data_IF_858740590168
#
_entry.id   IF_858740590168
#
_cell.length_a   1.000
_cell.length_b   1.000
_cell.length_c   1.000
_cell.angle_alpha   90.00
_cell.angle_beta   90.00
_cell.angle_gamma   90.00
#
_symmetry.space_group_name_H-M   'P 1'
#
loop_
_entity.id
_entity.type
_entity.pdbx_description
1 polymer ?
#
# COMPACT_ATOMS: atom_id res chain seq x y z
N UNK A 1 7.15 18.88 -73.74
CA UNK A 1 6.44 20.12 -72.54
C UNK A 1 5.03 19.35 -71.70
N UNK A 2 3.97 19.27 -73.04
CA UNK A 2 2.64 18.24 -72.39
C UNK A 2 2.66 16.78 -71.57
N UNK A 3 3.84 16.03 -71.81
CA UNK A 3 3.87 15.05 -70.92
C UNK A 3 4.71 15.38 -69.53
N UNK A 4 5.95 16.26 -69.37
CA UNK A 4 6.44 16.81 -68.24
C UNK A 4 5.04 17.39 -67.35
N UNK A 5 4.06 18.06 -68.44
CA UNK A 5 2.93 18.93 -66.97
C UNK A 5 2.31 17.23 -66.80
N UNK A 6 2.25 16.46 -67.25
CA UNK A 6 0.88 15.56 -66.71
C UNK A 6 1.38 14.43 -65.65
N UNK A 7 3.40 14.32 -66.32
CA UNK A 7 3.71 13.27 -65.27
C UNK A 7 4.02 14.34 -63.61
N UNK A 8 4.01 15.38 -63.61
CA UNK A 8 3.90 16.34 -62.59
C UNK A 8 2.65 16.10 -61.67
N UNK A 9 1.67 16.28 -63.09
CA UNK A 9 0.25 16.27 -62.39
C UNK A 9 0.11 15.30 -61.76
N UNK A 10 0.17 13.99 -62.11
CA UNK A 10 0.31 12.35 -61.49
C UNK A 10 0.81 12.62 -60.05
N UNK A 11 1.91 13.23 -60.30
CA UNK A 11 3.07 13.34 -59.17
C UNK A 11 2.33 14.00 -58.09
N UNK A 12 1.53 14.86 -58.44
CA UNK A 12 1.23 15.99 -57.19
C UNK A 12 -0.47 15.12 -56.62
N UNK A 13 -1.01 14.36 -57.32
CA UNK A 13 -1.88 13.90 -56.81
C UNK A 13 -1.55 12.80 -56.00
N UNK A 14 -0.78 12.14 -56.70
CA UNK A 14 -0.10 10.90 -55.85
C UNK A 14 0.68 11.42 -54.39
N UNK A 15 1.49 12.52 -53.98
CA UNK A 15 1.89 13.19 -52.68
C UNK A 15 0.98 13.32 -51.69
N UNK A 16 -0.48 14.12 -52.48
CA UNK A 16 -1.92 14.16 -51.65
C UNK A 16 -2.07 13.04 -51.03
N UNK A 17 -2.13 11.86 -52.04
CA UNK A 17 -2.94 11.10 -51.42
C UNK A 17 -2.16 10.25 -50.29
N UNK A 18 -0.69 10.16 -50.64
CA UNK A 18 0.21 10.06 -49.78
C UNK A 18 0.68 10.71 -48.08
N UNK A 19 0.02 11.84 -48.43
CA UNK A 19 0.19 13.09 -47.22
C UNK A 19 -1.17 12.67 -46.00
N UNK A 20 -2.05 12.20 -46.87
CA UNK A 20 -3.24 12.16 -46.18
C UNK A 20 -3.14 10.52 -45.45
N UNK A 21 -2.70 9.50 -45.63
CA UNK A 21 -2.37 8.58 -45.08
C UNK A 21 -1.48 8.33 -43.26
N UNK A 22 -0.47 9.12 -44.15
CA UNK A 22 0.36 9.33 -42.58
C UNK A 22 -0.06 10.36 -41.52
N UNK A 23 -1.19 11.71 -42.09
CA UNK A 23 -1.77 12.00 -40.43
C UNK A 23 -2.50 11.53 -40.14
N UNK A 24 -3.46 10.04 -40.25
CA UNK A 24 -4.12 9.50 -39.62
C UNK A 24 -3.69 8.47 -38.50
N UNK A 25 -2.49 8.02 -38.84
CA UNK A 25 -1.81 7.11 -37.67
C UNK A 25 -1.33 7.71 -37.10
N UNK A 26 -0.39 8.93 -37.01
CA UNK A 26 0.53 9.78 -36.29
C UNK A 26 -0.89 10.33 -34.82
N UNK A 27 -2.22 10.56 -35.55
CA UNK A 27 -2.88 11.18 -34.54
C UNK A 27 -3.65 10.00 -33.64
N UNK A 28 -3.84 9.15 -34.00
CA UNK A 28 -4.41 7.61 -33.31
C UNK A 28 -3.51 7.29 -31.84
N UNK A 29 -3.37 7.20 -32.41
CA UNK A 29 -1.18 7.48 -31.72
C UNK A 29 -1.31 8.13 -30.44
N UNK A 30 -1.13 9.30 -30.55
CA UNK A 30 -0.68 10.25 -29.70
C UNK A 30 -2.05 10.72 -28.78
N UNK A 31 -3.58 10.39 -29.54
CA UNK A 31 -4.32 10.14 -28.16
C UNK A 31 -4.40 8.98 -27.65
N UNK A 32 -3.95 7.74 -28.03
CA UNK A 32 -3.80 6.59 -27.16
C UNK A 32 -3.07 6.83 -26.24
N UNK A 33 -1.71 7.59 -26.37
CA UNK A 33 -0.52 8.04 -25.27
C UNK A 33 -1.29 8.61 -24.31
N UNK A 34 -2.26 9.86 -24.48
CA UNK A 34 -2.31 10.61 -23.76
C UNK A 34 -3.51 9.68 -22.77
N UNK A 35 -4.35 9.50 -23.58
CA UNK A 35 -5.17 8.61 -22.68
C UNK A 35 -4.78 7.68 -21.85
N UNK A 36 -3.43 6.87 -22.28
CA UNK A 36 -2.75 6.07 -21.17
C UNK A 36 -2.23 7.19 -19.92
N UNK A 37 -1.28 8.31 -20.17
CA UNK A 37 -0.53 9.04 -19.48
C UNK A 37 -1.65 9.57 -18.16
N UNK A 38 -3.10 9.68 -19.07
CA UNK A 38 -3.87 10.46 -17.75
C UNK A 38 -4.23 9.19 -16.72
N UNK A 39 -4.57 8.06 -17.21
CA UNK A 39 -4.97 6.44 -16.54
C UNK A 39 -3.72 6.66 -15.44
N UNK A 40 -2.58 6.46 -16.00
CA UNK A 40 -1.67 6.25 -15.30
C UNK A 40 -1.13 7.01 -13.96
N UNK A 41 -1.21 8.26 -14.52
CA UNK A 41 -1.63 9.45 -13.60
C UNK A 41 -2.86 8.95 -12.10
N UNK A 42 -3.69 9.09 -12.55
CA UNK A 42 -4.92 8.49 -11.47
C UNK A 42 -4.28 7.24 -11.10
N UNK A 43 -4.02 6.50 -11.46
CA UNK A 43 -3.55 5.15 -10.75
C UNK A 43 -2.39 5.41 -9.98
N UNK A 44 -1.31 6.43 -10.13
CA UNK A 44 -0.19 6.26 -9.07
C UNK A 44 -0.85 7.27 -7.84
N UNK A 45 -1.74 8.20 -8.49
CA UNK A 45 -2.14 9.12 -7.34
C UNK A 45 -3.11 7.96 -6.34
N UNK A 46 -3.76 6.89 -6.83
CA UNK A 46 -4.51 6.47 -5.97
C UNK A 46 -3.78 5.30 -5.31
N UNK A 47 -2.52 4.83 -5.91
CA UNK A 47 -1.25 4.12 -5.03
C UNK A 47 -0.87 4.89 -3.89
N UNK A 48 -0.25 5.47 -4.30
CA UNK A 48 0.60 6.97 -3.15
C UNK A 48 -0.54 7.37 -2.26
N UNK A 49 -2.27 7.58 -2.48
CA UNK A 49 -2.62 7.60 -1.15
C UNK A 49 -3.05 6.41 -0.17
N UNK A 50 -3.14 5.58 -1.16
CA UNK A 50 -3.25 4.34 -0.28
C UNK A 50 -1.71 3.87 0.50
N UNK A 51 -0.73 3.73 -0.33
CA UNK A 51 0.62 4.01 0.61
C UNK A 51 1.04 4.78 1.82
N UNK A 52 -0.05 6.48 1.56
CA UNK A 52 0.66 6.97 2.57
C UNK A 52 -0.81 7.02 3.66
N UNK A 53 -1.75 6.38 3.30
CA UNK A 53 -2.44 5.44 4.90
C UNK A 53 -1.95 4.99 5.24
N UNK A 54 -1.53 3.57 4.62
CA UNK A 54 -0.78 2.56 5.05
C UNK A 54 0.77 3.09 5.68
N UNK A 55 1.38 4.00 5.41
CA UNK A 55 2.45 4.78 6.33
C UNK A 55 1.59 5.51 7.44
N UNK A 56 0.96 6.10 7.76
CA UNK A 56 -0.29 6.83 8.97
C UNK A 56 -0.66 5.32 9.59
N UNK A 57 -1.10 4.05 8.94
CA UNK A 57 -1.17 3.12 10.19
C UNK A 57 0.28 2.36 10.58
N UNK A 58 0.88 2.34 9.91
CA UNK A 58 2.31 1.68 10.16
C UNK A 58 2.69 2.89 11.61
N UNK A 59 2.68 4.06 10.76
CA UNK A 59 3.29 5.37 12.04
C UNK A 59 2.71 4.72 13.50
N UNK A 60 1.10 4.68 13.77
CA UNK A 60 0.37 4.34 14.78
C UNK A 60 0.82 3.18 15.29
N UNK A 61 0.90 2.01 14.13
CA UNK A 61 1.65 0.61 14.80
C UNK A 61 3.01 0.78 15.23
N UNK A 62 3.63 1.76 14.46
CA UNK A 62 4.93 1.77 15.74
C UNK A 62 5.26 2.52 17.07
N UNK A 63 4.32 3.61 17.01
CA UNK A 63 3.87 3.89 18.48
C UNK A 63 3.29 2.68 19.46
N UNK A 64 2.58 2.07 18.91
CA UNK A 64 2.68 0.10 19.36
C UNK A 64 3.33 -0.89 19.32
N UNK A 65 4.47 -0.41 18.30
CA UNK A 65 5.75 -1.58 18.56
C UNK A 65 6.53 -1.09 19.50
N UNK A 66 6.46 -0.24 20.05
CA UNK A 66 7.55 0.25 21.29
C UNK A 66 6.72 -1.05 22.39
N UNK A 67 5.38 -1.55 22.40
CA UNK A 67 4.94 -2.27 23.06
C UNK A 67 5.26 -4.20 22.33
N UNK A 68 6.01 -4.74 23.90
CA UNK A 68 6.40 -5.87 24.02
C UNK A 68 5.33 -6.62 23.35
N UNK A 69 5.44 -8.14 22.24
CA UNK A 69 4.80 -9.72 21.36
C UNK A 69 4.06 -9.78 22.49
N UNK A 70 2.62 -9.02 23.31
CA UNK A 70 1.72 -9.40 23.45
C UNK A 70 0.74 -9.38 22.72
N UNK A 71 0.96 -8.95 21.49
CA UNK A 71 -0.69 -9.00 20.40
C UNK A 71 -1.40 -10.14 20.02
N UNK A 72 -0.12 -11.21 20.66
CA UNK A 72 -0.88 -12.90 20.66
C UNK A 72 -1.50 -13.80 21.77
N UNK A 73 -1.34 -12.63 22.87
CA UNK A 73 -1.74 -13.31 23.84
C UNK A 73 -3.54 -13.20 23.81
N UNK A 74 -4.28 -14.18 24.04
CA UNK A 74 -6.07 -14.02 24.53
C UNK A 74 -6.44 -12.70 24.97
N UNK A 75 -7.24 -12.07 24.88
CA UNK A 75 -7.48 -10.86 26.17
C UNK A 75 -8.11 -12.11 27.12
N UNK A 76 -8.08 -13.20 27.27
CA UNK A 76 -8.68 -13.97 28.21
C UNK A 76 -7.55 -14.69 28.82
N UNK A 77 -6.83 -15.08 28.50
CA UNK A 77 -5.48 -15.30 29.10
C UNK A 77 -4.93 -13.96 29.64
N UNK A 78 -4.63 -13.03 28.94
CA UNK A 78 -4.50 -11.52 29.82
C UNK A 78 -5.09 -11.31 31.20
N UNK A 79 -6.72 -11.26 31.32
CA UNK A 79 -7.10 -10.97 32.52
C UNK A 79 -7.13 -12.17 33.71
N UNK A 80 -6.75 -13.55 32.98
CA UNK A 80 -6.47 -14.82 33.74
C UNK A 80 -5.18 -14.60 34.50
N UNK A 81 -3.90 -13.92 33.90
CA UNK A 81 -2.74 -13.79 34.25
C UNK A 81 -2.96 -12.61 35.26
N UNK A 82 -3.81 -11.60 35.27
CA UNK A 82 -4.11 -10.63 35.84
C UNK A 82 -4.77 -11.21 37.11
N UNK A 83 -5.73 -11.65 37.20
CA UNK A 83 -6.55 -11.93 38.37
C UNK A 83 -5.51 -12.90 39.29
N UNK A 84 -4.82 -14.27 38.63
CA UNK A 84 -4.04 -15.13 39.62
C UNK A 84 -2.65 -13.73 40.31
N UNK A 85 -2.10 -13.16 39.55
CA UNK A 85 -1.33 -12.22 40.09
C UNK A 85 -1.64 -11.52 41.38
N UNK A 86 -2.51 -11.05 40.97
CA UNK A 86 -3.60 -10.12 42.44
C UNK A 86 -4.42 -11.07 43.64
N UNK A 87 -4.33 -12.67 43.02
CA UNK A 87 -4.29 -13.97 44.14
C UNK A 87 -3.02 -14.20 44.55
N UNK A 88 -1.86 -13.46 44.60
CA UNK A 88 -0.73 -13.58 45.20
C UNK A 88 0.26 -14.86 44.88
N UNK A 89 -0.07 -15.33 42.81
CA UNK A 89 1.28 -16.09 42.60
C UNK A 89 2.41 -15.40 42.43
N UNK A 90 2.87 -16.19 41.95
CA UNK A 90 4.38 -15.51 41.56
C UNK A 90 4.62 -15.36 40.18
N UNK A 91 5.32 -14.43 39.44
CA UNK A 91 5.41 -14.58 38.07
C UNK A 91 5.62 -15.55 37.43
N UNK A 92 6.28 -16.87 37.99
CA UNK A 92 6.67 -17.76 37.44
C UNK A 92 5.76 -19.01 37.74
N UNK A 93 5.10 -18.84 38.59
CA UNK A 93 3.86 -20.34 38.88
C UNK A 93 2.69 -19.34 37.77
N UNK A 94 2.37 -18.15 37.04
CA UNK A 94 1.49 -18.09 36.48
C UNK A 94 2.15 -18.19 35.06
N UNK A 95 3.25 -18.36 34.95
CA UNK A 95 4.18 -18.54 33.02
C UNK A 95 3.93 -20.22 33.29
N UNK A 96 4.00 -20.65 34.38
CA UNK A 96 3.86 -22.30 34.00
C UNK A 96 2.48 -22.70 33.83
N UNK A 97 1.61 -21.93 34.63
CA UNK A 97 0.27 -22.41 34.84
C UNK A 97 -0.55 -21.93 33.46
N UNK A 98 0.06 -20.90 32.90
CA UNK A 98 -0.74 -20.14 31.57
C UNK A 98 -0.29 -20.79 30.33
N UNK A 99 1.27 -21.23 30.21
CA UNK A 99 2.18 -21.96 29.13
C UNK A 99 2.18 -20.48 28.03
N UNK A 100 2.95 -19.39 28.83
CA UNK A 100 3.18 -17.80 28.73
C UNK A 100 4.51 -17.84 29.03
N UNK A 101 5.34 -17.03 27.94
CA UNK A 101 6.76 -16.54 28.43
C UNK A 101 6.94 -15.79 29.63
N UNK A 102 7.91 -15.96 31.25
CA UNK A 102 8.09 -15.25 32.25
C UNK A 102 8.24 -13.46 31.54
N UNK A 103 8.88 -13.26 30.56
CA UNK A 103 8.83 -12.09 29.88
C UNK A 103 7.57 -11.47 29.69
N UNK A 104 6.37 -12.62 28.93
CA UNK A 104 5.21 -11.94 28.70
C UNK A 104 4.20 -11.58 29.79
N UNK A 105 4.70 -12.50 30.74
CA UNK A 105 3.78 -12.34 31.83
C UNK A 105 4.18 -11.35 33.17
N UNK A 106 5.31 -10.53 32.95
CA UNK A 106 6.21 -9.61 33.38
C UNK A 106 5.68 -7.94 32.57
N UNK A 107 5.26 -8.22 31.15
CA UNK A 107 5.75 -6.87 30.45
C UNK A 107 3.64 -7.32 30.47
N UNK A 108 2.68 -7.98 30.86
CA UNK A 108 1.50 -7.62 30.86
C UNK A 108 1.03 -6.89 32.19
N UNK A 109 1.87 -7.84 33.50
CA UNK A 109 1.66 -6.98 34.42
C UNK A 109 1.70 -5.62 34.62
N UNK A 110 3.15 -5.11 33.99
CA UNK A 110 3.76 -4.00 33.99
C UNK A 110 2.96 -3.30 33.26
N UNK A 111 2.07 -3.69 32.10
CA UNK A 111 1.43 -2.37 31.29
C UNK A 111 0.26 -2.22 32.06
N UNK A 112 -0.60 -3.17 32.45
CA UNK A 112 -1.61 -3.27 33.43
C UNK A 112 -1.33 -2.80 34.91
N UNK A 113 -0.46 -2.65 35.48
CA UNK A 113 -0.54 -1.78 36.83
C UNK A 113 -0.30 -0.32 36.45
N UNK A 114 -0.23 -0.04 35.13
CA UNK A 114 -0.19 1.78 35.04
C UNK A 114 -1.51 2.32 34.65
N UNK A 115 -2.55 1.09 34.96
CA UNK A 115 -4.13 2.05 35.00
C UNK A 115 -4.36 2.09 36.21
N UNK A 116 -4.44 1.70 37.50
CA UNK A 116 -4.74 1.64 38.80
C UNK A 116 -4.64 2.72 39.35
N UNK A 117 -3.36 3.65 38.78
CA UNK A 117 -2.81 4.71 39.62
C UNK A 117 -3.57 5.96 39.16
#
# INVERSE_FOLDING_TARGET
>A
MEIAIAVLFIASIVLIALSYFQRDSIKDVEQEVETLQLSAMQEIYKLKKKMTVLEEELLDTNFVAGKTNVSHIDQHTVKQIISKYNNGMSVEAISRAEHVSVEDVRAIIKDNERVLV
#
